data_IF_845799892233
#
_entry.id   IF_845799892233
#
_cell.length_a   1.000
_cell.length_b   1.000
_cell.length_c   1.000
_cell.angle_alpha   90.00
_cell.angle_beta   90.00
_cell.angle_gamma   90.00
#
_symmetry.space_group_name_H-M   'P 1'
#
loop_
_entity.id
_entity.type
_entity.pdbx_description
1 polymer ?
#
# COMPACT_ATOMS: atom_id res chain seq x y z
N UNK A 1 -11.67 -3.19 -0.17
CA UNK A 1 -10.20 -3.68 0.32
C UNK A 1 -11.20 -4.96 1.36
N UNK A 2 -10.55 -5.90 0.74
CA UNK A 2 -10.65 -7.62 1.13
C UNK A 2 -9.51 -7.64 2.26
N UNK A 3 -9.80 -7.73 3.58
CA UNK A 3 -8.15 -8.47 4.47
C UNK A 3 -8.77 -9.90 4.34
N UNK A 4 -7.92 -10.80 3.48
CA UNK A 4 -7.51 -12.06 3.93
C UNK A 4 -7.02 -12.65 4.88
N UNK A 5 -5.79 -12.28 5.52
CA UNK A 5 -5.62 -12.76 6.99
C UNK A 5 -6.91 -12.82 8.14
N UNK A 6 -7.10 -11.60 8.28
CA UNK A 6 -7.97 -11.34 9.27
C UNK A 6 -9.73 -12.40 9.09
N UNK A 7 -9.86 -12.58 8.16
CA UNK A 7 -11.20 -13.21 7.38
C UNK A 7 -10.56 -14.60 7.65
N UNK A 8 -9.21 -15.45 7.19
CA UNK A 8 -9.37 -16.45 7.48
C UNK A 8 -8.91 -17.22 9.26
N UNK A 9 -8.20 -16.11 10.05
CA UNK A 9 -8.38 -15.86 11.44
C UNK A 9 -9.62 -15.98 12.19
N UNK A 10 -10.94 -15.00 11.56
CA UNK A 10 -12.18 -15.30 12.43
C UNK A 10 -12.54 -17.02 11.83
N UNK A 11 -12.56 -17.47 10.60
CA UNK A 11 -13.00 -18.32 10.56
C UNK A 11 -12.25 -19.69 11.67
N UNK A 12 -10.95 -19.90 11.56
CA UNK A 12 -10.32 -20.29 12.51
C UNK A 12 -10.53 -20.47 13.88
N UNK A 13 -10.69 -19.33 14.72
CA UNK A 13 -11.08 -19.30 15.96
C UNK A 13 -12.56 -19.65 16.31
N UNK A 14 -13.10 -20.07 15.45
CA UNK A 14 -15.26 -20.44 15.12
C UNK A 14 -15.69 -19.29 16.00
N UNK A 15 -15.33 -18.20 15.87
CA UNK A 15 -15.54 -16.78 16.62
C UNK A 15 -16.93 -16.29 15.55
N UNK A 16 -18.09 -15.84 15.44
CA UNK A 16 -19.18 -15.51 14.93
C UNK A 16 -18.41 -14.66 14.48
N UNK A 17 -18.45 -14.58 13.34
CA UNK A 17 -17.96 -12.87 13.01
C UNK A 17 -19.07 -12.10 12.94
N UNK A 18 -18.05 -10.88 14.03
CA UNK A 18 -19.30 -10.04 14.92
C UNK A 18 -20.00 -9.79 13.74
N UNK A 19 -21.27 -9.66 13.74
CA UNK A 19 -22.15 -8.67 12.90
C UNK A 19 -21.97 -7.46 13.68
N UNK A 20 -21.09 -6.72 13.01
CA UNK A 20 -21.41 -5.51 13.68
C UNK A 20 -22.55 -4.71 13.96
N UNK A 21 -23.21 -4.32 14.85
CA UNK A 21 -23.84 -3.90 14.76
C UNK A 21 -23.82 -1.96 14.17
N UNK A 22 -24.44 -2.06 13.69
CA UNK A 22 -25.04 -0.81 12.53
C UNK A 22 -24.24 0.17 12.62
N UNK A 23 -23.22 0.20 12.87
CA UNK A 23 -22.33 1.93 13.02
C UNK A 23 -21.71 1.66 11.61
N UNK A 24 -21.90 2.65 11.03
CA UNK A 24 -21.40 3.32 9.91
C UNK A 24 -19.52 2.90 10.04
N UNK A 25 -18.80 2.34 9.41
CA UNK A 25 -17.45 2.38 9.02
C UNK A 25 -17.24 3.94 9.43
N UNK A 26 -16.03 3.93 9.59
CA UNK A 26 -15.44 5.12 9.56
C UNK A 26 -14.76 4.88 7.96
N UNK A 27 -14.33 6.43 7.17
CA UNK A 27 -13.74 5.88 5.96
C UNK A 27 -12.19 5.84 5.80
N UNK A 28 -11.71 5.04 5.31
CA UNK A 28 -10.20 5.38 4.90
C UNK A 28 -10.16 6.16 3.94
N UNK A 29 -9.03 7.36 4.16
CA UNK A 29 -8.71 8.16 3.33
C UNK A 29 -7.42 8.19 2.97
N UNK A 30 -7.26 8.17 1.55
CA UNK A 30 -5.68 8.31 1.25
C UNK A 30 -5.57 9.83 0.61
N UNK A 31 -4.84 10.28 0.68
CA UNK A 31 -4.59 11.49 0.20
C UNK A 31 -3.14 11.75 -0.40
N UNK A 32 -3.60 12.10 -1.80
CA UNK A 32 -2.03 12.38 -2.96
C UNK A 32 -2.19 14.11 -1.86
N UNK A 33 -1.37 14.47 -1.25
CA UNK A 33 -0.65 15.75 -0.98
C UNK A 33 0.32 16.36 -1.88
N UNK A 34 0.50 15.84 -2.83
CA UNK A 34 1.35 16.48 -4.35
C UNK A 34 1.25 15.81 -5.27
N UNK A 35 1.53 16.04 -6.56
CA UNK A 35 1.56 15.44 -7.59
C UNK A 35 3.13 15.16 -8.51
N UNK A 36 4.04 15.87 -7.81
CA UNK A 36 5.38 15.92 -7.74
C UNK A 36 6.14 14.41 -7.68
N UNK A 37 6.89 13.67 -8.06
CA UNK A 37 7.06 12.12 -8.15
C UNK A 37 8.63 12.30 -8.93
N UNK A 38 9.38 11.78 -8.33
CA UNK A 38 10.98 10.98 -8.80
C UNK A 38 10.61 9.95 -9.90
N UNK A 39 9.29 9.46 -10.04
CA UNK A 39 9.13 8.13 -10.79
C UNK A 39 8.33 8.96 -12.02
N UNK A 40 8.54 8.28 -13.06
CA UNK A 40 7.29 8.18 -14.48
C UNK A 40 6.26 6.97 -14.46
N UNK A 41 5.91 5.75 -13.14
CA UNK A 41 5.87 4.12 -13.61
C UNK A 41 4.55 4.32 -14.67
N UNK A 42 4.37 3.56 -15.69
CA UNK A 42 3.13 3.16 -16.44
C UNK A 42 2.11 3.02 -15.74
N UNK A 43 1.77 2.81 -14.77
CA UNK A 43 0.81 2.27 -14.00
C UNK A 43 -0.31 3.56 -13.40
N UNK A 44 0.30 3.93 -13.19
CA UNK A 44 0.61 5.57 -12.05
C UNK A 44 -1.05 5.98 -12.58
N UNK A 45 -1.62 6.09 -11.66
CA UNK A 45 -3.17 6.38 -11.72
C UNK A 45 -3.51 8.05 -11.78
N UNK A 46 -2.30 8.44 -11.25
CA UNK A 46 -2.10 10.33 -11.09
C UNK A 46 -1.38 10.92 -12.53
N UNK A 47 -1.03 11.96 -12.72
CA UNK A 47 -0.40 12.52 -13.77
C UNK A 47 0.64 12.85 -12.77
N UNK A 48 1.34 12.81 -12.04
CA UNK A 48 2.55 12.80 -11.27
C UNK A 48 3.63 13.22 -12.58
N UNK A 49 4.63 13.77 -12.17
CA UNK A 49 5.63 14.13 -13.01
C UNK A 49 6.78 14.32 -11.91
N UNK A 50 7.98 14.78 -12.18
CA UNK A 50 9.14 15.23 -11.25
C UNK A 50 9.14 16.90 -11.97
N UNK A 51 8.54 17.41 -11.23
CA UNK A 51 8.26 18.95 -11.54
C UNK A 51 7.54 19.88 -10.92
N UNK A 52 6.80 20.93 -10.90
CA UNK A 52 6.21 21.43 -9.53
C UNK A 52 4.80 21.95 -10.34
N UNK A 53 3.47 21.37 -9.61
CA UNK A 53 2.23 21.89 -10.17
C UNK A 53 1.54 22.93 -9.83
N UNK A 54 0.73 23.72 -10.24
CA UNK A 54 -0.14 24.83 -9.84
C UNK A 54 -1.18 24.01 -9.46
N UNK A 55 -1.72 24.59 -8.08
CA UNK A 55 -2.89 24.39 -7.24
C UNK A 55 -3.16 23.29 -6.32
N UNK A 56 -2.06 22.78 -6.47
CA UNK A 56 -1.63 22.06 -4.74
C UNK A 56 -2.24 23.17 -3.75
N UNK A 57 -2.81 22.42 -2.37
CA UNK A 57 -2.70 23.27 -1.60
C UNK A 57 -1.69 23.15 -0.61
N UNK A 58 -1.38 24.12 0.54
CA UNK A 58 -0.59 24.91 1.13
C UNK A 58 -0.97 24.17 2.45
N UNK A 59 0.39 23.89 2.86
CA UNK A 59 0.70 23.11 4.09
C UNK A 59 -0.59 23.89 5.16
N UNK A 60 -0.74 24.73 5.40
CA UNK A 60 -2.08 25.14 6.05
C UNK A 60 -3.57 24.75 6.20
N UNK A 61 -3.47 24.49 4.80
CA UNK A 61 -4.85 24.47 3.70
C UNK A 61 -5.12 22.53 4.38
N UNK A 62 -3.77 21.69 4.36
CA UNK A 62 -3.81 20.46 4.16
C UNK A 62 -4.45 20.43 5.93
N UNK A 63 -2.98 20.67 7.04
CA UNK A 63 -3.73 20.70 7.99
C UNK A 63 -5.21 20.97 8.67
N UNK A 64 -5.72 22.36 7.97
CA UNK A 64 -7.13 22.49 8.30
C UNK A 64 -7.77 20.94 7.84
N UNK A 65 -7.78 21.12 6.56
CA UNK A 65 -8.52 19.65 5.97
C UNK A 65 -8.51 18.11 6.85
N UNK A 66 -7.37 18.22 7.18
CA UNK A 66 -7.15 17.44 8.55
C UNK A 66 -7.62 17.26 9.48
N UNK A 67 -8.27 18.20 10.36
CA UNK A 67 -9.07 18.31 11.59
C UNK A 67 -10.60 18.40 10.64
N UNK A 68 -10.98 18.84 9.47
CA UNK A 68 -12.56 18.75 9.15
C UNK A 68 -12.28 17.04 8.86
N UNK A 69 -11.44 15.93 8.26
CA UNK A 69 -11.74 15.10 7.83
C UNK A 69 -11.90 14.06 9.14
N UNK A 70 -10.96 14.81 10.27
CA UNK A 70 -11.24 14.13 11.71
C UNK A 70 -12.85 13.92 12.58
N UNK A 71 -13.39 15.68 12.29
CA UNK A 71 -14.49 15.63 12.61
C UNK A 71 -15.37 15.30 11.91
N UNK A 72 -15.47 14.72 10.44
CA UNK A 72 -16.12 14.19 9.80
C UNK A 72 -16.15 12.67 10.19
N UNK A 73 -15.16 12.28 11.35
CA UNK A 73 -14.92 10.94 11.86
C UNK A 73 -14.19 10.23 10.90
N UNK A 74 -13.26 10.21 9.64
CA UNK A 74 -12.11 9.30 9.92
C UNK A 74 -11.40 9.31 10.23
N UNK A 75 -10.77 8.19 10.64
CA UNK A 75 -9.96 7.40 11.49
C UNK A 75 -8.26 7.11 10.91
N UNK A 76 -8.58 6.81 9.73
CA UNK A 76 -7.30 6.20 9.36
C UNK A 76 -6.86 7.44 7.71
N UNK A 77 -5.80 7.81 7.85
CA UNK A 77 -5.96 8.65 7.21
C UNK A 77 -4.33 8.08 6.30
N UNK A 78 -3.78 7.74 4.84
CA UNK A 78 -2.95 7.33 4.04
C UNK A 78 -2.53 8.58 3.31
N UNK A 79 -0.90 9.28 3.73
CA UNK A 79 -0.25 10.00 3.45
C UNK A 79 0.28 9.28 1.62
N UNK A 80 0.18 10.21 1.07
CA UNK A 80 0.79 9.54 -0.52
C UNK A 80 0.74 10.34 -1.45
N UNK A 81 0.19 10.35 -2.52
CA UNK A 81 0.63 11.85 -3.58
C UNK A 81 1.28 11.00 -4.91
N UNK A 82 2.20 12.15 -5.65
CA UNK A 82 3.34 11.90 -6.67
C UNK A 82 4.13 10.66 -5.75
N UNK A 83 5.32 11.18 -4.94
CA UNK A 83 6.60 10.72 -3.57
C UNK A 83 5.79 11.65 -2.55
N UNK A 84 5.28 11.00 -1.28
CA UNK A 84 4.94 12.47 -0.61
C UNK A 84 6.49 12.69 0.13
N UNK A 85 7.62 11.75 0.28
CA UNK A 85 8.57 12.35 1.13
C UNK A 85 9.20 13.69 -0.39
N UNK A 86 8.62 13.89 -1.43
CA UNK A 86 8.98 14.90 -1.88
C UNK A 86 8.28 15.73 -1.30
N UNK A 87 7.11 16.18 -0.53
CA UNK A 87 6.59 16.86 0.15
C UNK A 87 7.59 17.65 1.45
N UNK A 88 7.52 19.29 1.16
CA UNK A 88 8.33 19.33 2.17
C UNK A 88 8.27 19.60 3.71
N UNK A 89 6.72 19.43 4.02
CA UNK A 89 6.24 19.67 5.29
C UNK A 89 5.38 18.26 5.30
N UNK A 90 5.82 17.03 4.89
CA UNK A 90 5.37 15.89 5.41
C UNK A 90 5.28 15.68 7.26
N UNK A 91 6.45 15.43 7.11
CA UNK A 91 6.43 15.38 8.50
C UNK A 91 5.47 15.99 9.60
N UNK A 92 5.45 17.29 9.35
CA UNK A 92 4.87 18.23 9.98
C UNK A 92 3.24 17.80 9.50
N UNK A 93 2.95 17.58 8.46
CA UNK A 93 1.20 17.04 8.34
C UNK A 93 1.15 15.82 9.10
N UNK A 94 1.94 14.99 9.24
CA UNK A 94 1.93 13.39 9.82
C UNK A 94 1.89 13.78 11.03
N UNK A 95 2.65 14.43 11.95
CA UNK A 95 2.36 14.93 13.36
C UNK A 95 1.02 15.29 13.87
N UNK A 96 0.88 16.27 12.68
CA UNK A 96 -0.65 16.73 12.96
C UNK A 96 -1.59 16.20 12.69
N UNK A 97 -1.72 15.24 12.18
CA UNK A 97 -2.86 14.21 11.84
C UNK A 97 -2.71 13.17 13.25
N UNK A 98 -1.86 12.68 13.57
CA UNK A 98 -1.09 11.75 14.64
C UNK A 98 -1.81 12.23 15.76
N UNK A 99 -1.64 13.71 16.05
CA UNK A 99 -2.10 14.52 17.37
C UNK A 99 -3.66 14.90 17.17
N UNK A 100 -4.46 14.74 16.44
CA UNK A 100 -5.72 14.73 15.96
C UNK A 100 -6.02 13.10 16.24
N UNK A 101 -5.34 12.37 16.62
CA UNK A 101 -5.90 10.59 17.19
C UNK A 101 -6.32 9.64 15.98
N UNK A 102 -5.55 10.21 14.55
CA UNK A 102 -5.59 9.49 13.34
C UNK A 102 -4.84 8.34 13.26
N UNK A 103 -4.74 7.32 12.73
CA UNK A 103 -4.07 6.21 12.21
C UNK A 103 -3.52 6.60 10.96
N UNK A 104 -1.77 6.83 11.23
CA UNK A 104 -1.08 7.47 10.01
C UNK A 104 -0.36 6.28 9.30
N UNK A 105 -0.91 6.71 7.93
CA UNK A 105 0.34 5.45 7.17
C UNK A 105 1.14 6.51 6.32
N UNK A 106 1.90 6.38 5.72
CA UNK A 106 2.76 6.72 4.83
C UNK A 106 2.48 5.75 3.37
N UNK A 107 2.48 5.79 1.57
CA UNK A 107 2.24 5.31 0.93
C UNK A 107 3.50 5.78 0.19
N UNK A 108 4.71 4.86 0.01
CA UNK A 108 5.96 5.42 -0.59
C UNK A 108 6.42 4.78 -2.02
N UNK A 109 7.05 5.16 -2.43
CA UNK A 109 7.69 4.13 -3.92
C UNK A 109 9.04 4.10 -3.24
N UNK A 110 9.28 4.44 -2.32
CA UNK A 110 10.75 4.05 -1.40
C UNK A 110 12.25 4.16 -1.92
N UNK A 111 12.17 4.88 -2.75
CA UNK A 111 13.15 5.13 -3.59
C UNK A 111 14.13 6.50 -2.62
N UNK A 112 13.12 7.13 -1.82
CA UNK A 112 13.53 8.59 -0.99
C UNK A 112 14.08 8.30 0.36
N UNK A 113 13.56 6.69 0.45
CA UNK A 113 14.19 6.53 1.72
C UNK A 113 15.42 5.94 1.84
N UNK A 114 16.43 6.45 2.45
CA UNK A 114 18.08 5.92 2.84
C UNK A 114 18.26 6.59 4.49
N UNK A 115 19.48 6.20 4.20
CA UNK A 115 20.47 6.72 5.77
C UNK A 115 20.34 7.83 6.39
N UNK A 116 20.35 8.32 5.27
CA UNK A 116 19.96 9.91 5.54
C UNK A 116 19.04 10.98 6.28
N UNK A 117 17.87 9.71 6.18
CA UNK A 117 16.35 10.33 6.56
C UNK A 117 15.66 9.25 7.43
N UNK A 118 15.77 7.86 7.56
CA UNK A 118 15.24 7.42 7.68
C UNK A 118 15.22 7.35 9.45
N UNK A 119 16.06 8.24 10.51
CA UNK A 119 15.32 8.52 11.81
C UNK A 119 14.25 9.48 11.56
N UNK A 120 14.19 10.41 10.68
CA UNK A 120 13.31 11.24 10.86
C UNK A 120 11.86 10.69 10.46
N UNK A 121 12.15 9.48 9.26
CA UNK A 121 10.69 8.71 9.15
C UNK A 121 10.60 8.13 10.62
N UNK A 122 11.24 7.44 11.19
CA UNK A 122 10.79 6.89 12.20
C UNK A 122 10.19 7.63 13.39
N UNK A 123 11.16 9.10 13.47
CA UNK A 123 10.08 9.97 14.75
C UNK A 123 9.11 10.26 14.05
N UNK A 124 8.61 9.97 13.10
CA UNK A 124 7.71 10.70 12.70
C UNK A 124 6.53 9.62 13.23
N UNK A 125 6.82 8.32 13.36
CA UNK A 125 6.14 7.72 14.29
C UNK A 125 4.68 6.70 13.29
N UNK A 126 4.90 6.70 11.92
CA UNK A 126 3.91 6.13 10.88
C UNK A 126 3.56 4.77 12.03
N UNK A 127 2.51 4.72 11.92
CA UNK A 127 1.57 2.68 12.31
C UNK A 127 1.99 1.86 11.16
N UNK A 128 2.74 3.02 9.95
CA UNK A 128 2.40 1.58 8.60
C UNK A 128 3.24 2.82 7.39
N UNK A 129 4.22 2.18 7.27
CA UNK A 129 4.80 2.61 5.93
C UNK A 129 4.81 1.44 4.59
N UNK A 130 4.02 1.97 3.57
CA UNK A 130 3.99 0.81 2.47
C UNK A 130 4.78 1.33 1.53
N UNK A 131 5.59 -0.29 0.87
CA UNK A 131 6.39 0.35 0.30
C UNK A 131 6.27 -0.38 -1.58
N UNK A 132 6.24 0.23 -2.58
CA UNK A 132 6.06 -0.32 -3.73
C UNK A 132 7.10 -0.70 -4.30
N UNK A 133 6.20 -2.43 -4.73
CA UNK A 133 7.51 -3.28 -5.40
C UNK A 133 6.18 -4.22 -6.30
N UNK A 134 6.39 -3.59 -7.83
CA UNK A 134 5.88 -4.10 -9.23
C UNK A 134 6.15 -5.62 -9.49
N UNK A 135 7.19 -6.44 -9.02
CA UNK A 135 7.74 -7.09 -9.75
C UNK A 135 9.08 -7.82 -9.38
N UNK A 136 9.70 -8.53 -9.75
CA UNK A 136 11.37 -8.66 -9.30
C UNK A 136 12.39 -7.62 -10.20
N UNK A 137 13.47 -7.64 -9.89
CA UNK A 137 14.32 -6.45 -10.31
C UNK A 137 14.05 -5.51 -11.91
N UNK A 138 14.14 -6.45 -12.63
CA UNK A 138 13.99 -6.01 -14.06
C UNK A 138 12.65 -5.64 -14.63
N UNK A 139 11.63 -6.25 -13.88
CA UNK A 139 10.11 -5.93 -14.09
C UNK A 139 9.89 -4.81 -12.98
N UNK A 140 10.07 -4.90 -12.08
CA UNK A 140 9.91 -3.70 -11.26
C UNK A 140 10.69 -2.06 -11.62
N UNK A 141 11.81 -2.19 -12.28
CA UNK A 141 12.60 -0.69 -12.69
C UNK A 141 12.12 -0.72 -14.11
N UNK A 142 11.63 -1.86 -15.00
CA UNK A 142 10.69 -1.25 -16.82
C UNK A 142 9.48 -0.36 -16.24
N UNK A 143 8.29 -1.01 -15.29
CA UNK A 143 7.75 -0.59 -14.59
C UNK A 143 7.04 0.56 -13.71
N UNK A 144 8.29 0.59 -13.10
CA UNK A 144 8.72 2.02 -12.69
C UNK A 144 9.21 3.17 -13.51
N UNK A 145 9.67 2.52 -14.54
CA UNK A 145 11.12 3.59 -15.16
C UNK A 145 12.25 4.29 -15.05
N UNK A 146 12.68 3.70 -13.99
CA UNK A 146 13.83 3.94 -13.13
C UNK A 146 14.57 2.69 -12.86
N UNK A 147 15.60 2.28 -13.75
CA UNK A 147 16.96 1.71 -13.24
C UNK A 147 17.17 1.36 -11.78
N UNK A 148 17.72 0.65 -10.88
CA UNK A 148 17.35 0.41 -9.09
C UNK A 148 16.75 0.93 -8.38
N UNK A 149 15.67 1.34 -8.83
CA UNK A 149 14.19 1.20 -8.14
C UNK A 149 14.31 0.17 -7.31
N UNK A 150 14.35 -0.52 -8.14
CA UNK A 150 13.96 -2.09 -7.11
C UNK A 150 15.04 -2.43 -5.88
N UNK A 151 16.23 -2.19 -6.19
CA UNK A 151 17.23 -2.09 -5.56
C UNK A 151 16.83 -1.22 -3.77
N UNK A 152 16.64 0.40 -4.88
CA UNK A 152 16.25 1.32 -3.69
C UNK A 152 14.74 0.83 -3.01
N UNK A 153 13.88 0.31 -2.83
CA UNK A 153 13.02 -0.09 -2.15
C UNK A 153 13.53 -0.97 -1.44
N UNK A 154 14.12 -2.11 -2.00
CA UNK A 154 14.50 -3.23 -0.44
C UNK A 154 15.32 -2.62 0.37
N UNK A 155 16.26 -2.09 0.20
CA UNK A 155 17.11 -0.75 1.39
C UNK A 155 16.34 -0.50 1.99
N UNK A 156 14.67 0.30 1.50
CA UNK A 156 14.12 1.25 2.28
C UNK A 156 13.44 0.47 3.04
N UNK A 157 12.95 -1.02 2.51
CA UNK A 157 12.04 -2.11 3.36
C UNK A 157 12.77 -2.62 4.85
N UNK A 158 14.33 -2.63 4.42
CA UNK A 158 15.28 -2.81 5.18
C UNK A 158 15.78 -1.95 5.94
N UNK A 159 15.98 -0.60 5.96
CA UNK A 159 16.19 0.44 6.82
C UNK A 159 14.82 0.42 7.91
N UNK A 160 13.52 0.66 7.39
CA UNK A 160 12.87 1.02 7.92
C UNK A 160 12.21 -0.27 8.93
N UNK A 161 12.76 -1.64 8.27
CA UNK A 161 12.65 -2.90 9.80
C UNK A 161 13.79 -2.92 10.50
N UNK A 162 14.65 -2.42 10.84
CA UNK A 162 16.16 -2.07 11.55
C UNK A 162 15.19 -1.07 12.02
N UNK A 163 14.67 -0.10 11.78
CA UNK A 163 14.34 1.14 12.33
C UNK A 163 12.90 0.56 13.28
N UNK A 164 12.74 -0.67 13.55
CA UNK A 164 11.52 -0.77 13.94
C UNK A 164 9.94 -0.25 13.28
N UNK A 165 10.14 0.04 12.02
CA UNK A 165 8.60 0.95 11.50
C UNK A 165 8.09 -0.45 11.16
N UNK A 166 6.88 -0.89 11.18
CA UNK A 166 5.93 -1.61 10.42
C UNK A 166 5.82 -1.35 9.05
N UNK A 167 6.31 -2.40 8.22
CA UNK A 167 6.70 -2.25 6.76
C UNK A 167 5.30 -3.07 5.87
N UNK A 168 4.83 -2.51 4.82
CA UNK A 168 4.60 -3.54 3.31
C UNK A 168 4.86 -3.42 2.40
N UNK A 169 4.83 -4.37 1.61
CA UNK A 169 4.98 -4.74 0.42
C UNK A 169 3.46 -4.31 -0.37
N UNK A 170 3.57 -3.33 -1.24
CA UNK A 170 2.47 -3.18 -2.13
C UNK A 170 2.64 -2.93 -3.82
N UNK A 171 1.95 -3.97 -4.34
CA UNK A 171 1.78 -4.80 -5.87
C UNK A 171 0.51 -4.37 -6.48
N UNK A 172 1.39 -3.70 -7.76
CA UNK A 172 -0.12 -3.47 -9.24
C UNK A 172 -0.10 -4.81 -9.38
N UNK A 173 -1.23 -5.75 -9.69
CA UNK A 173 -1.14 -7.16 -10.21
C UNK A 173 -1.29 -6.68 -11.46
N UNK A 174 -0.67 -7.18 -12.35
CA UNK A 174 -0.53 -7.23 -13.85
C UNK A 174 -0.50 -8.31 -14.57
N UNK A 175 -0.50 -8.53 -15.99
CA UNK A 175 -0.24 -9.73 -17.01
C UNK A 175 1.74 -9.73 -16.69
N UNK A 176 2.22 -8.65 -16.46
CA UNK A 176 4.08 -9.02 -16.47
C UNK A 176 4.25 -9.62 -15.27
N UNK A 177 3.62 -9.35 -14.18
CA UNK A 177 3.97 -9.67 -12.82
C UNK A 177 3.68 -10.84 -12.43
N UNK A 178 2.17 -11.49 -12.73
CA UNK A 178 1.15 -12.39 -11.90
C UNK A 178 2.70 -13.29 -11.97
N UNK A 179 3.51 -13.82 -13.12
CA UNK A 179 4.28 -15.47 -12.57
C UNK A 179 4.87 -14.59 -11.73
N UNK A 180 5.58 -13.73 -11.03
CA UNK A 180 6.41 -13.56 -9.82
C UNK A 180 5.92 -13.37 -8.74
N UNK A 181 4.50 -13.01 -8.50
CA UNK A 181 3.86 -13.10 -7.67
C UNK A 181 4.54 -14.39 -6.46
N UNK A 182 4.78 -15.25 -6.33
CA UNK A 182 5.22 -16.27 -5.33
C UNK A 182 6.42 -15.85 -4.84
N UNK A 183 7.89 -15.36 -6.46
CA UNK A 183 8.63 -15.08 -5.49
C UNK A 183 8.81 -13.90 -4.47
N UNK A 184 7.75 -12.70 -4.79
CA UNK A 184 7.54 -11.65 -3.84
C UNK A 184 7.13 -11.73 -2.89
N UNK A 185 6.08 -12.66 -2.60
CA UNK A 185 5.76 -13.10 -1.75
C UNK A 185 6.62 -13.88 -0.64
N UNK A 186 8.04 -14.60 -1.23
CA UNK A 186 8.72 -15.02 -0.59
C UNK A 186 10.11 -14.22 -0.39
N UNK A 187 10.02 -13.27 -1.60
CA UNK A 187 10.81 -12.00 -0.76
C UNK A 187 9.99 -10.95 0.57
N UNK A 188 8.98 -11.03 0.65
CA UNK A 188 8.16 -10.41 1.51
C UNK A 188 8.59 -11.21 2.82
N UNK A 189 9.04 -12.79 3.16
CA UNK A 189 9.32 -13.43 4.19
C UNK A 189 10.90 -13.13 4.24
N UNK A 190 11.31 -13.32 3.54
CA UNK A 190 12.66 -12.75 3.90
C UNK A 190 13.04 -11.23 4.20
N UNK A 191 12.95 -10.38 3.89
CA UNK A 191 12.47 -9.20 4.36
C UNK A 191 12.05 -8.76 5.71
N UNK A 192 11.19 -9.85 6.54
CA UNK A 192 10.39 -9.96 7.35
C UNK A 192 9.42 -8.57 7.36
N UNK A 193 8.75 -8.54 6.21
CA UNK A 193 7.61 -7.56 5.55
C UNK A 193 6.18 -7.97 6.29
N UNK A 194 5.57 -7.32 7.11
CA UNK A 194 4.62 -8.06 7.75
C UNK A 194 3.20 -7.83 7.18
N UNK A 195 3.30 -6.95 6.07
CA UNK A 195 1.88 -7.24 5.25
C UNK A 195 2.58 -6.64 3.85
N UNK A 196 1.10 -8.04 2.87
CA UNK A 196 1.16 -7.52 1.47
C UNK A 196 -0.10 -7.12 1.33
N UNK A 197 -0.03 -5.77 0.48
CA UNK A 197 -0.98 -5.24 -0.07
C UNK A 197 -1.33 -5.37 -2.00
N UNK A 198 -2.25 -6.09 -2.66
CA UNK A 198 -2.50 -6.52 -3.99
C UNK A 198 -3.46 -5.49 -4.33
N UNK A 199 -2.93 -4.85 -5.23
CA UNK A 199 -4.32 -3.94 -5.80
C UNK A 199 -4.10 -4.11 -7.42
N UNK A 200 -5.05 -3.58 -7.91
CA UNK A 200 -5.82 -4.09 -9.92
C UNK A 200 -5.42 -3.17 -9.81
N UNK A 201 -4.65 -2.45 -11.43
CA UNK A 201 -4.38 -1.80 -12.36
C UNK A 201 -5.58 -0.64 -12.23
N UNK A 202 -5.44 0.56 -12.23
CA UNK A 202 -6.45 1.63 -11.93
C UNK A 202 -6.09 2.32 -13.46
N UNK A 203 -7.58 2.45 -14.11
CA UNK A 203 -7.64 2.91 -15.43
C UNK A 203 -7.84 4.46 -15.48
N UNK A 204 -6.90 4.85 -14.20
CA UNK A 204 -6.97 6.64 -14.32
C UNK A 204 -5.49 7.19 -14.42
N UNK A 205 -4.91 8.24 -14.92
CA UNK A 205 -3.97 8.62 -15.12
C UNK A 205 -3.31 7.36 -16.64
N UNK A 206 -1.86 7.50 -16.20
CA UNK A 206 -1.19 6.80 -16.84
C UNK A 206 -1.47 4.98 -16.99
N UNK A 207 -2.26 4.80 -16.04
CA UNK A 207 -2.74 3.37 -15.88
C UNK A 207 -3.85 3.11 -17.18
N UNK A 208 -4.65 4.10 -17.66
CA UNK A 208 -5.40 4.12 -18.69
C UNK A 208 -4.52 3.82 -19.70
N UNK A 209 -3.52 4.00 -20.06
CA UNK A 209 -2.71 4.17 -21.31
C UNK A 209 -2.00 2.59 -21.41
N UNK A 210 -1.95 1.85 -19.89
CA UNK A 210 -1.38 0.74 -19.67
C UNK A 210 -2.51 -0.52 -19.82
N UNK A 211 -3.81 0.08 -19.79
CA UNK A 211 -5.04 -1.02 -20.17
C UNK A 211 -4.61 -2.45 -20.22
N UNK A 212 -3.62 -2.48 -21.48
CA UNK A 212 -3.34 -4.03 -22.14
C UNK A 212 -2.70 -4.98 -20.97
N UNK A 213 -1.90 -4.18 -20.20
CA UNK A 213 -1.20 -4.71 -18.96
C UNK A 213 -2.21 -5.31 -18.16
N UNK A 214 -3.46 -5.20 -18.08
CA UNK A 214 -4.35 -5.77 -16.80
C UNK A 214 -4.23 -7.06 -16.82
N UNK A 215 -4.29 -7.33 -15.37
CA UNK A 215 -4.23 -9.26 -15.56
C UNK A 215 -5.47 -9.40 -15.59
N UNK A 216 -5.71 -10.54 -16.44
CA UNK A 216 -6.86 -11.39 -17.19
C UNK A 216 -7.43 -11.84 -15.88
N UNK A 217 -8.52 -11.97 -15.93
CA UNK A 217 -9.48 -13.13 -14.69
C UNK A 217 -8.90 -14.23 -14.55
N UNK A 218 -8.16 -14.95 -15.43
CA UNK A 218 -7.05 -15.91 -14.98
C UNK A 218 -6.80 -15.67 -13.93
N UNK A 219 -5.52 -14.96 -14.01
CA UNK A 219 -4.22 -14.79 -13.58
C UNK A 219 -4.86 -13.86 -12.51
N UNK A 220 -5.92 -12.87 -12.14
CA UNK A 220 -6.36 -12.26 -11.09
C UNK A 220 -6.71 -13.87 -9.80
N UNK A 221 -7.51 -14.64 -10.61
CA UNK A 221 -7.82 -15.82 -9.74
C UNK A 221 -6.86 -16.51 -8.72
N UNK A 222 -5.79 -16.71 -10.15
CA UNK A 222 -4.55 -17.34 -9.64
C UNK A 222 -3.64 -16.65 -8.35
N UNK A 223 -3.79 -15.58 -8.75
CA UNK A 223 -2.95 -14.65 -7.56
C UNK A 223 -3.78 -14.22 -6.25
N UNK A 224 -5.17 -14.50 -6.36
CA UNK A 224 -5.81 -14.70 -5.04
C UNK A 224 -5.90 -16.05 -4.25
N UNK A 225 -6.16 -17.24 -5.26
CA UNK A 225 -5.85 -17.97 -4.24
C UNK A 225 -4.57 -17.90 -3.53
N UNK A 226 -3.64 -18.05 -4.57
CA UNK A 226 -2.15 -18.10 -3.84
C UNK A 226 -1.93 -16.76 -2.79
N UNK A 227 -2.61 -16.01 -2.23
CA UNK A 227 -3.00 -15.19 -1.36
C UNK A 227 -3.44 -15.75 0.21
N UNK A 228 -4.71 -16.68 -0.36
CA UNK A 228 -5.35 -16.77 0.57
C UNK A 228 -4.00 -18.51 0.71
N UNK A 229 -3.81 -19.18 0.72
CA UNK A 229 -2.90 -20.45 0.14
C UNK A 229 -1.62 -20.14 1.55
N UNK A 230 -0.93 -18.63 1.19
CA UNK A 230 0.00 -18.43 1.86
C UNK A 230 -0.49 -17.77 3.01
N UNK A 231 -1.05 -16.58 3.54
CA UNK A 231 -2.29 -16.18 4.90
C UNK A 231 -2.41 -17.28 5.47
N UNK A 232 -3.28 -18.60 4.81
CA UNK A 232 -3.19 -19.94 5.50
C UNK A 232 -2.13 -20.82 6.18
N UNK A 233 -1.34 -20.65 5.45
CA UNK A 233 0.68 -21.15 6.12
C UNK A 233 0.95 -20.08 6.95
N UNK A 234 1.00 -19.07 6.80
CA UNK A 234 1.50 -17.96 7.95
C UNK A 234 0.76 -18.13 9.34
N UNK A 235 -0.49 -18.47 9.32
CA UNK A 235 -0.88 -18.20 10.41
C UNK A 235 -0.95 -19.47 10.98
N UNK A 236 -1.09 -20.71 10.58
CA UNK A 236 -0.41 -22.08 10.67
C UNK A 236 0.62 -21.80 11.54
N UNK A 237 1.85 -21.22 11.03
CA UNK A 237 3.46 -21.53 11.41
C UNK A 237 2.81 -19.79 12.18
N UNK A 238 2.15 -19.35 12.76
CA UNK A 238 1.88 -18.35 13.75
C UNK A 238 2.64 -16.93 13.97
N UNK A 239 2.75 -17.08 12.01
CA UNK A 239 3.26 -15.31 11.23
C UNK A 239 2.16 -14.40 11.77
N UNK A 240 2.94 -13.10 12.01
CA UNK A 240 1.79 -12.72 11.97
C UNK A 240 1.93 -11.61 10.69
N UNK A 241 1.30 -11.88 9.79
CA UNK A 241 0.95 -11.26 8.03
C UNK A 241 -0.22 -10.98 8.04
N UNK A 242 -0.58 -10.01 7.22
CA UNK A 242 -1.71 -9.30 6.81
C UNK A 242 -1.50 -9.10 5.34
N UNK A 243 -2.17 -10.16 4.84
CA UNK A 243 -2.53 -10.47 3.00
C UNK A 243 -3.79 -9.42 3.03
N UNK A 244 -3.77 -8.66 2.15
CA UNK A 244 -4.94 -7.28 1.96
C UNK A 244 -4.92 -7.36 0.09
N UNK A 245 -6.16 -7.12 -0.41
CA UNK A 245 -6.41 -6.62 -1.86
C UNK A 245 -7.24 -5.48 -1.67
N UNK A 246 -6.97 -4.73 -2.59
CA UNK A 246 -7.80 -3.17 -2.90
C UNK A 246 -8.20 -2.94 -4.21
N UNK A 247 -9.06 -2.44 -4.48
CA UNK A 247 -9.20 -1.91 -5.75
C UNK A 247 -10.13 -2.69 -6.88
N UNK A 248 -11.08 -3.88 -6.26
CA UNK A 248 -11.84 -4.56 -7.05
C UNK A 248 -13.09 -5.07 -6.13
N UNK A 249 -13.37 -5.07 -5.88
CA UNK A 249 -15.06 -5.51 -5.09
C UNK A 249 -15.21 -7.18 -5.45
N UNK A 250 -14.85 -7.42 -6.98
CA UNK A 250 -14.91 -8.81 -7.07
C UNK A 250 -14.23 -9.52 -6.21
N UNK A 251 -12.81 -9.34 -5.79
CA UNK A 251 -12.40 -9.95 -5.33
C UNK A 251 -12.66 -11.33 -3.71
N UNK A 252 -13.77 -10.47 -3.30
CA UNK A 252 -14.84 -11.12 -2.30
C UNK A 252 -15.57 -12.28 -2.77
N UNK A 253 -15.56 -12.91 -4.43
CA UNK A 253 -16.32 -13.55 -4.61
C UNK A 253 -15.36 -14.73 -4.25
N UNK A 254 -14.12 -14.79 -4.08
CA UNK A 254 -13.47 -15.79 -3.86
C UNK A 254 -13.60 -16.33 -2.54
N UNK A 255 -14.24 -15.96 -1.38
CA UNK A 255 -14.87 -15.85 -0.09
C UNK A 255 -16.10 -17.23 -0.19
N UNK A 256 -17.09 -16.68 -1.13
CA UNK A 256 -18.39 -17.30 -1.98
C UNK A 256 -17.96 -18.60 -2.62
N UNK A 257 -16.92 -18.89 -2.81
CA UNK A 257 -16.63 -19.95 -3.52
C UNK A 257 -15.81 -21.42 -2.70
N UNK A 258 -15.86 -20.66 -1.26
CA UNK A 258 -15.11 -21.44 -0.47
C UNK A 258 -16.02 -22.16 0.82
N UNK A 259 -17.44 -21.88 0.43
CA UNK A 259 -18.88 -22.12 1.51
C UNK A 259 -19.67 -22.92 0.85
N UNK A 260 -19.23 -23.29 -0.52
CA UNK A 260 -19.99 -24.02 -1.49
C UNK A 260 -19.86 -26.15 -1.83
#
# INVERSE_FOLDING_TARGET
MLRISHYLRSLAEDAPTPRRAGGRRAPVVIWNLLRRCNLTCKHCYSTSADSDFRGELETAEILHGIDDLRAAGVRVLILSGGEPLMHPDLFEIAAHARQAGMFVALSSNGTLIDEGNIQRVAEARFDYVGISLDGLRETHDRFRQKQGSFDAALAAMRLCREADIRVGMRTTLTEENAAQLPALLDLMRELDVQKFYLSHLNYSGRGRRSRALDAHHRRTREALALLFERADEDIRQGRDSDFVTGNNDADAIQIGRAHV
#
